data_IF_219884393808
#
_entry.id   IF_219884393808
#
_cell.length_a   1.000
_cell.length_b   1.000
_cell.length_c   1.000
_cell.angle_alpha   90.00
_cell.angle_beta   90.00
_cell.angle_gamma   90.00
#
_symmetry.space_group_name_H-M   'P 1'
#
loop_
_entity.id
_entity.type
_entity.pdbx_description
1 polymer ?
#
# COMPACT_ATOMS: atom_id res chain seq x y z
N UNK A 1 -2.89 -22.61 1.10
CA UNK A 1 -1.43 -22.23 0.72
C UNK A 1 -1.60 -21.11 1.81
N UNK A 2 -0.74 -21.01 2.83
CA UNK A 2 -1.17 -19.65 4.11
C UNK A 2 -0.99 -18.50 3.59
N UNK A 3 -1.26 -17.60 3.48
CA UNK A 3 -0.96 -16.13 3.21
C UNK A 3 0.13 -15.94 4.47
N UNK A 4 1.23 -15.71 4.80
CA UNK A 4 1.62 -15.66 5.67
C UNK A 4 1.68 -13.99 5.93
N UNK A 5 0.98 -13.63 7.29
CA UNK A 5 0.63 -12.45 7.73
C UNK A 5 2.05 -11.83 8.58
N UNK A 6 2.85 -11.19 7.31
CA UNK A 6 3.51 -10.74 8.37
C UNK A 6 2.99 -9.81 9.03
N UNK A 7 3.40 -10.09 10.47
CA UNK A 7 2.65 -9.03 11.75
C UNK A 7 3.46 -7.77 11.04
N UNK A 8 2.90 -6.66 10.72
CA UNK A 8 3.48 -5.18 10.68
C UNK A 8 3.88 -4.96 12.34
N UNK A 9 5.12 -4.55 12.12
CA UNK A 9 5.37 -4.17 13.35
C UNK A 9 4.40 -2.92 13.65
N UNK A 10 4.23 -2.66 14.67
CA UNK A 10 3.56 -1.41 14.69
C UNK A 10 4.07 -0.03 14.47
N UNK A 11 3.65 0.63 13.10
CA UNK A 11 3.77 1.44 13.07
C UNK A 11 3.40 2.49 14.29
N UNK A 12 4.16 2.61 15.39
CA UNK A 12 4.25 3.23 16.51
C UNK A 12 4.63 4.68 15.75
N UNK A 13 3.54 5.44 15.30
CA UNK A 13 4.05 6.87 14.70
C UNK A 13 3.60 7.40 16.22
N UNK A 14 4.69 7.57 17.00
CA UNK A 14 4.61 8.54 18.13
C UNK A 14 4.37 10.05 18.03
N UNK A 15 2.98 10.70 17.09
CA UNK A 15 2.81 12.12 17.31
C UNK A 15 1.90 12.18 18.59
N UNK A 16 2.95 12.38 19.64
CA UNK A 16 2.40 12.89 20.61
C UNK A 16 2.99 14.34 20.68
N UNK A 17 2.57 15.17 19.94
CA UNK A 17 2.98 16.35 20.54
C UNK A 17 1.63 16.99 20.49
N UNK A 18 1.43 16.89 22.20
CA UNK A 18 0.74 17.90 22.60
C UNK A 18 1.42 19.04 22.36
N UNK A 19 0.46 19.78 21.03
CA UNK A 19 1.16 21.53 20.94
C UNK A 19 0.63 22.18 22.05
N UNK A 20 1.47 22.19 23.32
CA UNK A 20 1.88 23.22 24.53
C UNK A 20 2.06 24.52 23.47
N UNK A 21 1.88 25.91 22.93
CA UNK A 21 2.07 26.42 23.15
C UNK A 21 3.24 27.13 23.47
N UNK A 22 4.53 26.51 23.62
CA UNK A 22 5.66 27.78 23.75
C UNK A 22 6.24 28.61 22.83
N UNK A 23 5.92 29.55 22.80
CA UNK A 23 6.95 30.70 21.94
C UNK A 23 8.14 30.75 21.67
N UNK A 24 8.90 30.33 20.53
CA UNK A 24 9.94 30.31 20.28
C UNK A 24 10.40 28.52 19.72
N UNK A 25 9.67 27.96 19.91
CA UNK A 25 10.00 26.22 19.44
C UNK A 25 9.94 26.08 17.67
N UNK A 26 10.93 25.89 16.88
CA UNK A 26 10.40 25.37 15.74
C UNK A 26 9.80 24.11 15.91
N UNK A 27 8.62 24.58 15.36
CA UNK A 27 7.67 23.04 14.94
C UNK A 27 8.98 21.85 14.51
N UNK A 28 9.03 20.78 15.37
CA UNK A 28 9.97 19.14 14.40
C UNK A 28 8.78 18.95 13.47
N UNK A 29 9.27 19.49 12.17
CA UNK A 29 8.09 18.63 11.15
C UNK A 29 8.37 17.22 10.89
N UNK A 30 7.14 16.87 10.78
CA UNK A 30 6.39 15.39 11.28
C UNK A 30 7.26 14.74 10.05
N UNK A 31 8.49 13.45 10.10
CA UNK A 31 9.25 12.88 9.65
C UNK A 31 8.66 11.47 9.71
N UNK A 32 8.75 10.36 8.40
CA UNK A 32 8.41 8.94 8.54
C UNK A 32 6.80 9.05 8.63
N UNK A 33 6.35 8.24 8.68
CA UNK A 33 4.94 7.36 8.78
C UNK A 33 4.10 8.42 9.93
N UNK A 34 3.28 8.44 9.63
CA UNK A 34 2.18 9.60 10.10
C UNK A 34 0.82 9.02 10.10
N UNK A 35 -0.10 8.53 10.93
CA UNK A 35 -1.23 8.08 11.29
C UNK A 35 -2.67 9.53 11.61
N UNK A 36 -3.14 9.81 11.05
CA UNK A 36 -4.11 10.86 10.61
C UNK A 36 -5.71 10.05 10.84
N UNK A 37 -6.16 9.89 11.51
CA UNK A 37 -7.44 9.34 11.73
C UNK A 37 -7.29 7.67 10.98
N UNK A 38 -7.92 7.02 10.38
CA UNK A 38 -7.88 5.57 9.67
C UNK A 38 -6.71 6.01 8.48
N UNK A 39 -5.99 7.31 8.17
CA UNK A 39 -5.68 7.38 7.27
C UNK A 39 -3.97 6.95 7.50
N UNK A 40 -2.89 6.71 6.61
CA UNK A 40 -1.55 6.84 7.12
C UNK A 40 -1.06 7.96 5.90
N UNK A 41 0.38 8.22 6.11
CA UNK A 41 0.57 9.82 5.06
C UNK A 41 2.21 9.18 5.61
N UNK A 42 3.17 9.40 4.73
CA UNK A 42 4.61 9.28 4.67
C UNK A 42 4.94 10.97 4.59
N UNK A 43 6.08 11.44 5.44
CA UNK A 43 6.60 12.77 5.35
C UNK A 43 8.25 12.30 4.81
N UNK A 44 8.90 12.93 4.28
CA UNK A 44 10.22 13.67 4.16
C UNK A 44 10.93 13.55 5.12
N UNK A 45 12.22 13.56 5.11
CA UNK A 45 13.26 14.60 5.95
C UNK A 45 13.30 15.68 6.29
N UNK A 46 12.63 16.12 5.19
CA UNK A 46 12.55 18.00 4.89
C UNK A 46 11.50 18.53 5.60
N UNK A 47 10.17 17.74 5.85
CA UNK A 47 9.56 17.77 6.66
C UNK A 47 8.05 17.79 5.33
N UNK A 48 8.35 17.63 3.81
CA UNK A 48 7.23 17.63 2.69
C UNK A 48 6.67 15.92 2.99
N UNK A 49 4.74 15.96 2.33
CA UNK A 49 4.21 15.05 1.98
C UNK A 49 4.69 14.49 0.80
N UNK A 50 4.85 13.48 1.50
CA UNK A 50 5.29 12.06 0.17
C UNK A 50 4.00 11.56 -0.62
N UNK A 51 4.38 11.69 -2.14
CA UNK A 51 3.60 10.89 -3.09
C UNK A 51 4.06 9.96 -4.02
N UNK A 52 3.91 9.09 -4.56
CA UNK A 52 4.08 8.08 -5.17
C UNK A 52 4.59 6.56 -4.53
N UNK A 53 5.60 6.10 -5.06
CA UNK A 53 6.35 4.81 -4.48
C UNK A 53 7.15 4.86 -3.33
N UNK A 54 6.97 4.26 -2.00
CA UNK A 54 8.15 4.30 -1.10
C UNK A 54 8.15 2.71 -1.05
N UNK A 55 9.79 2.51 -1.33
CA UNK A 55 10.37 1.58 -0.85
C UNK A 55 10.69 1.45 0.61
N UNK A 56 10.63 0.25 1.15
CA UNK A 56 10.99 -0.27 2.25
C UNK A 56 11.68 -1.79 2.70
N UNK A 57 11.83 -2.09 4.01
CA UNK A 57 12.44 -3.42 4.45
C UNK A 57 11.34 -4.32 4.19
N UNK A 58 10.42 -3.77 4.19
CA UNK A 58 8.99 -4.83 4.24
C UNK A 58 8.14 -4.82 2.51
N UNK A 59 8.69 -3.69 2.39
CA UNK A 59 8.30 -4.31 0.59
C UNK A 59 7.97 -2.88 -0.32
N UNK A 60 6.63 -2.56 -1.02
CA UNK A 60 6.16 -1.26 -1.35
C UNK A 60 4.89 -0.88 -1.05
N UNK A 61 4.87 0.94 -0.89
CA UNK A 61 3.83 0.94 -0.54
C UNK A 61 3.49 2.09 -1.95
N UNK A 62 2.41 2.63 -2.22
CA UNK A 62 1.56 3.84 -3.05
C UNK A 62 1.27 4.62 -1.95
N UNK A 63 1.50 6.33 -1.87
CA UNK A 63 0.97 7.01 -1.63
C UNK A 63 0.25 8.08 -2.82
N UNK A 64 -0.77 8.29 -2.54
CA UNK A 64 -2.18 8.74 -3.23
C UNK A 64 -1.56 10.67 -3.96
N UNK A 65 -1.05 10.30 -5.38
CA UNK A 65 -0.63 11.45 -5.72
C UNK A 65 -1.34 12.75 -5.71
N UNK A 66 -2.81 12.57 -5.80
CA UNK A 66 -3.26 13.90 -5.12
C UNK A 66 -3.43 14.11 -3.52
N UNK A 67 -3.64 13.43 -2.47
CA UNK A 67 -3.60 13.37 -1.32
C UNK A 67 -2.42 13.24 -0.33
N UNK A 68 -1.51 12.25 -0.88
CA UNK A 68 -0.73 11.90 -0.23
C UNK A 68 -1.07 10.56 0.97
N UNK A 69 -1.95 10.21 0.83
CA UNK A 69 -3.12 8.94 1.35
C UNK A 69 -2.27 7.72 1.20
N UNK A 70 -1.82 6.89 1.83
CA UNK A 70 -1.34 5.36 1.64
C UNK A 70 -2.55 4.81 1.04
N UNK A 71 -1.98 3.85 0.24
CA UNK A 71 -3.31 3.42 -1.44
C UNK A 71 -3.31 1.91 -0.24
N UNK A 72 -4.93 0.97 -0.54
CA UNK A 72 -5.36 -0.05 0.09
C UNK A 72 -6.05 -0.46 -0.66
N UNK A 73 -6.08 -1.98 -0.96
CA UNK A 73 -7.15 -2.42 -1.99
C UNK A 73 -6.55 -2.34 -3.57
N UNK A 74 -7.23 -2.25 -4.53
CA UNK A 74 -6.99 -2.24 -6.09
C UNK A 74 -6.70 -0.83 -6.32
N UNK A 75 -5.23 -0.49 -7.22
CA UNK A 75 -4.94 0.76 -7.50
C UNK A 75 -4.56 0.61 -8.82
N UNK A 76 -4.89 1.24 -10.31
CA UNK A 76 -4.76 1.74 -10.86
C UNK A 76 -3.60 2.49 -11.12
N UNK A 77 -2.34 2.62 -11.10
CA UNK A 77 -1.37 3.59 -11.11
C UNK A 77 -0.79 3.13 -12.82
N UNK A 78 -0.67 4.39 -13.61
CA UNK A 78 0.13 4.34 -15.30
C UNK A 78 -0.30 3.05 -15.63
N UNK A 79 -1.52 3.01 -15.93
CA UNK A 79 -2.56 1.83 -16.98
C UNK A 79 -2.25 0.45 -15.92
N UNK A 80 -1.63 0.24 -14.76
CA UNK A 80 -1.32 -1.03 -14.42
C UNK A 80 -2.19 -1.03 -13.19
N UNK A 81 -2.35 -1.91 -12.75
CA UNK A 81 -3.46 -2.41 -11.78
C UNK A 81 -2.64 -3.24 -10.48
N UNK A 82 -2.57 -2.62 -9.24
CA UNK A 82 -1.77 -3.40 -8.20
C UNK A 82 -2.80 -3.59 -6.52
N UNK A 83 -2.27 -4.61 -6.50
CA UNK A 83 -3.33 -4.83 -4.44
C UNK A 83 -2.17 -4.77 -3.50
N UNK A 84 -2.41 -3.77 -3.04
CA UNK A 84 -2.14 -3.02 -1.84
C UNK A 84 -2.85 -4.26 -1.19
N UNK A 85 -2.62 -4.47 0.50
CA UNK A 85 -3.41 -5.40 1.33
C UNK A 85 -3.82 -3.93 2.38
N UNK A 86 -4.35 -4.94 3.71
CA UNK A 86 -4.93 -3.73 4.61
C UNK A 86 -4.20 -2.53 5.23
N UNK A 87 -2.79 -3.33 5.21
CA UNK A 87 -1.47 -2.00 5.56
C UNK A 87 -0.38 -1.75 4.89
N UNK A 88 -1.17 -1.06 3.60
CA UNK A 88 -0.64 -0.46 2.26
C UNK A 88 0.31 -1.49 1.70
N UNK A 89 0.46 -2.43 2.02
CA UNK A 89 1.82 -3.29 1.24
C UNK A 89 1.43 -3.83 0.05
N UNK A 90 2.05 -4.01 -0.88
CA UNK A 90 2.01 -4.27 -2.60
C UNK A 90 1.74 -5.73 -2.52
N UNK A 91 1.02 -6.67 -2.88
CA UNK A 91 0.90 -8.18 -2.49
C UNK A 91 1.52 -8.37 -4.45
N UNK A 92 2.58 -9.65 -4.20
CA UNK A 92 2.53 -10.13 -4.99
C UNK A 92 2.19 -11.51 -5.05
N UNK A 93 1.97 -12.54 -6.54
CA UNK A 93 1.46 -14.18 -6.73
C UNK A 93 -0.06 -13.87 -6.54
N UNK A 94 -0.43 -15.41 -6.18
CA UNK A 94 -1.79 -15.23 -5.76
C UNK A 94 -2.58 -14.53 -4.89
N UNK A 95 -3.51 -14.09 -4.57
CA UNK A 95 -3.93 -12.75 -4.11
C UNK A 95 -5.40 -13.37 -3.67
N UNK A 96 -6.07 -13.28 -2.59
CA UNK A 96 -7.51 -13.84 -2.28
C UNK A 96 -8.26 -12.58 -1.27
N UNK A 97 -9.03 -11.78 -1.56
CA UNK A 97 -9.44 -10.80 -1.44
C UNK A 97 -10.70 -11.31 -0.55
N UNK A 98 -10.67 -12.06 0.63
CA UNK A 98 -11.73 -12.32 1.44
C UNK A 98 -12.97 -11.33 1.38
N UNK A 99 -13.04 -10.57 1.51
CA UNK A 99 -14.13 -9.67 1.68
C UNK A 99 -14.79 -9.35 0.08
N UNK A 100 -14.01 -9.63 -0.93
CA UNK A 100 -15.44 -9.89 -1.81
C UNK A 100 -14.95 -11.78 -2.68
N UNK A 101 -14.49 -12.50 -1.93
CA UNK A 101 -14.37 -13.49 -2.22
C UNK A 101 -13.73 -13.91 -3.67
N UNK A 102 -12.82 -12.49 -3.97
CA UNK A 102 -12.23 -12.42 -5.80
C UNK A 102 -10.87 -13.32 -5.15
N UNK A 103 -10.31 -13.89 -6.73
CA UNK A 103 -8.54 -14.06 -6.77
C UNK A 103 -7.91 -13.46 -7.35
N UNK A 104 -6.80 -13.03 -7.77
CA UNK A 104 -6.49 -12.06 -8.48
C UNK A 104 -5.11 -12.44 -8.51
N UNK A 105 -4.02 -12.62 -9.39
CA UNK A 105 -2.84 -13.17 -9.58
C UNK A 105 -1.82 -11.52 -9.76
N UNK A 106 -0.97 -11.19 -9.04
CA UNK A 106 0.07 -10.14 -9.13
C UNK A 106 1.42 -10.74 -9.98
N UNK A 107 2.36 -10.27 -10.64
CA UNK A 107 3.56 -10.53 -11.16
C UNK A 107 4.32 -10.05 -10.24
N UNK A 108 5.62 -10.38 -10.31
CA UNK A 108 7.01 -9.94 -9.73
C UNK A 108 6.96 -8.55 -9.16
N UNK A 109 6.74 -7.74 -10.09
CA UNK A 109 6.74 -6.03 -10.39
C UNK A 109 5.67 -5.65 -9.52
N UNK A 110 4.50 -6.81 -9.07
CA UNK A 110 2.82 -6.16 -8.59
C UNK A 110 1.73 -6.11 -9.07
N UNK A 111 1.94 -6.12 -10.48
CA UNK A 111 1.33 -5.90 -11.43
C UNK A 111 0.16 -7.09 -11.77
N UNK A 112 -1.14 -6.85 -12.04
CA UNK A 112 -2.15 -7.37 -12.16
C UNK A 112 -2.00 -8.24 -13.06
N UNK A 113 -2.46 -9.12 -13.54
CA UNK A 113 -2.24 -10.18 -14.83
C UNK A 113 -4.06 -9.85 -15.26
N UNK A 114 -4.14 -9.40 -16.34
CA UNK A 114 -5.61 -9.11 -16.92
C UNK A 114 -5.43 -10.18 -18.17
N UNK A 115 -6.37 -10.82 -18.84
CA UNK A 115 -6.22 -11.77 -19.67
C UNK A 115 -6.01 -12.99 -19.26
N UNK A 116 -5.18 -14.03 -20.50
CA UNK A 116 -4.96 -15.11 -19.90
C UNK A 116 -3.77 -15.52 -19.01
N UNK A 117 -4.07 -16.27 -18.07
CA UNK A 117 -2.61 -16.38 -16.74
C UNK A 117 -2.75 -17.82 -16.89
N UNK A 118 -1.45 -18.55 -17.32
CA UNK A 118 -0.89 -20.17 -17.35
C UNK A 118 -0.18 -20.06 -16.13
N UNK A 119 -0.84 -20.61 -14.94
CA UNK A 119 -0.02 -21.44 -13.61
C UNK A 119 0.00 -22.73 -13.83
N UNK A 120 1.34 -23.10 -13.77
CA UNK A 120 1.74 -24.56 -13.81
C UNK A 120 1.04 -25.44 -14.67
N UNK A 121 0.86 -25.36 -16.08
CA UNK A 121 0.14 -25.57 -16.95
C UNK A 121 -1.29 -25.79 -17.01
N UNK A 122 -2.14 -24.95 -16.22
CA UNK A 122 -3.66 -24.94 -16.34
C UNK A 122 -3.83 -23.12 -16.73
N UNK A 123 -4.83 -22.84 -17.60
CA UNK A 123 -4.95 -21.47 -18.31
C UNK A 123 -6.15 -21.05 -17.11
N UNK A 124 -5.42 -19.71 -16.94
CA UNK A 124 -6.88 -18.94 -15.56
C UNK A 124 -7.49 -17.68 -17.51
N UNK A 125 -8.85 -17.23 -16.77
CA UNK A 125 -9.07 -15.89 -17.32
C UNK A 125 -8.88 -14.83 -16.47
N UNK A 126 -8.34 -14.00 -16.66
CA UNK A 126 -8.71 -12.71 -15.32
C UNK A 126 -9.36 -11.80 -16.43
N UNK A 127 -10.13 -11.47 -15.74
CA UNK A 127 -11.20 -10.14 -15.87
C UNK A 127 -10.59 -8.72 -16.29
N UNK A 128 -10.87 -7.11 -16.63
CA UNK A 128 -10.45 -6.64 -16.76
C UNK A 128 -10.30 -5.96 -15.49
N UNK A 129 -11.10 -6.24 -14.43
CA UNK A 129 -10.61 -5.74 -13.08
C UNK A 129 -9.29 -6.15 -12.58
N UNK A 130 -8.96 -7.50 -12.92
CA UNK A 130 -7.61 -7.88 -12.75
C UNK A 130 -8.39 -9.41 -11.87
N UNK A 131 -9.79 -9.42 -11.07
CA UNK A 131 -10.40 -10.51 -11.15
C UNK A 131 -10.42 -12.11 -11.44
N UNK A 132 -10.24 -13.24 -11.13
CA UNK A 132 -10.38 -14.63 -11.72
C UNK A 132 -11.86 -14.52 -12.30
N UNK A 133 -12.36 -14.83 -13.28
CA UNK A 133 -13.34 -15.11 -14.00
C UNK A 133 -14.03 -16.54 -13.65
#
# INVERSE_FOLDING_TARGET
MRIKRYAVAAVTAAVLGTVTLATGISSLAATGWVQNGNNYMYYDNDGSLYKGWIQTDDGYYYMDLSTGIMCTGIKKINNALYFFDTDGLMLTGLIHDVSTDKYYYAQSDGTLVIGWLNLDGSYYHMENDGSLG
#
